data_IF_684777837247
#
_entry.id   IF_684777837247
#
_cell.length_a   1.000
_cell.length_b   1.000
_cell.length_c   1.000
_cell.angle_alpha   90.00
_cell.angle_beta   90.00
_cell.angle_gamma   90.00
#
_symmetry.space_group_name_H-M   'P 1'
#
loop_
_entity.id
_entity.type
_entity.pdbx_description
1 polymer ?
#
# COMPACT_ATOMS: atom_id res chain seq x y z
N UNK A 1 36.24 51.02 34.08
CA UNK A 1 35.37 50.36 33.15
C UNK A 1 34.16 50.99 33.12
N UNK A 2 33.48 50.96 32.40
CA UNK A 2 31.85 51.58 32.12
C UNK A 2 31.17 50.07 32.30
N UNK A 3 30.00 50.65 32.90
CA UNK A 3 28.84 50.13 33.48
C UNK A 3 28.33 49.48 32.32
N UNK A 4 28.39 49.91 31.39
CA UNK A 4 27.69 49.43 30.27
C UNK A 4 28.62 47.72 29.47
N UNK A 5 30.06 47.55 29.88
CA UNK A 5 30.86 46.86 29.48
C UNK A 5 30.43 45.60 30.56
N UNK A 6 30.49 46.49 32.38
CA UNK A 6 30.13 45.20 33.30
C UNK A 6 29.06 44.92 32.85
N UNK A 7 28.11 45.36 32.51
CA UNK A 7 26.63 44.63 32.56
C UNK A 7 26.49 43.40 31.76
N UNK A 8 27.44 43.71 30.21
CA UNK A 8 27.19 42.84 29.69
C UNK A 8 28.35 41.58 29.80
N UNK A 9 29.16 41.45 30.78
CA UNK A 9 29.97 40.28 31.17
C UNK A 9 29.68 39.81 32.80
N UNK A 10 28.50 40.40 33.11
CA UNK A 10 28.62 39.75 34.64
C UNK A 10 28.26 38.39 34.78
N UNK A 11 27.37 37.66 34.27
CA UNK A 11 27.53 36.09 33.61
C UNK A 11 28.75 35.26 33.33
N UNK A 12 29.57 35.78 32.42
CA UNK A 12 30.99 35.08 32.53
C UNK A 12 31.96 35.49 33.72
N UNK A 13 31.80 36.51 34.72
CA UNK A 13 32.37 37.05 35.41
C UNK A 13 32.05 36.12 36.66
N UNK A 14 30.21 35.76 37.20
CA UNK A 14 29.95 35.32 37.56
C UNK A 14 30.56 33.22 37.48
N UNK A 15 30.57 32.97 36.44
CA UNK A 15 31.12 31.72 36.51
C UNK A 15 32.84 31.15 36.01
N UNK A 16 33.24 32.55 36.16
CA UNK A 16 34.76 32.86 36.12
C UNK A 16 35.80 32.48 34.95
N UNK A 17 35.03 32.82 33.78
CA UNK A 17 35.05 32.55 32.06
C UNK A 17 35.72 33.73 31.99
N UNK A 18 36.21 34.55 32.79
CA UNK A 18 36.95 35.96 31.53
C UNK A 18 38.42 35.84 31.88
N UNK A 19 39.21 36.52 31.29
CA UNK A 19 40.70 36.16 31.35
C UNK A 19 40.97 37.21 32.72
N UNK A 20 42.41 36.91 33.42
CA UNK A 20 42.43 37.62 34.65
C UNK A 20 42.70 39.30 34.52
N UNK A 21 43.15 39.74 33.26
CA UNK A 21 43.03 41.22 33.03
C UNK A 21 41.85 41.66 32.87
N UNK A 22 40.90 41.20 32.80
CA UNK A 22 39.35 41.72 32.75
C UNK A 22 38.36 41.37 34.10
N UNK A 23 39.13 40.05 34.94
CA UNK A 23 38.21 39.58 35.85
C UNK A 23 38.60 41.14 36.98
N UNK A 24 40.40 40.84 36.83
CA UNK A 24 40.76 42.76 37.60
C UNK A 24 40.00 43.80 37.46
N UNK A 25 39.79 44.01 36.28
CA UNK A 25 38.88 45.45 35.76
C UNK A 25 37.43 45.31 36.49
N UNK A 26 36.81 44.37 36.23
CA UNK A 26 35.66 44.06 37.20
C UNK A 26 35.70 43.92 38.53
N UNK A 27 35.95 43.18 38.99
CA UNK A 27 36.36 43.27 40.96
C UNK A 27 36.54 44.91 41.47
N UNK A 28 37.50 45.71 40.34
CA UNK A 28 37.28 47.03 40.60
C UNK A 28 36.47 47.95 40.82
N UNK A 29 35.47 47.51 39.35
CA UNK A 29 34.45 48.30 39.30
C UNK A 29 33.46 48.00 39.86
N UNK A 30 33.10 46.38 40.51
CA UNK A 30 31.85 46.12 41.64
C UNK A 30 32.25 46.67 42.73
N UNK A 31 33.58 47.18 43.48
CA UNK A 31 34.13 47.70 44.67
C UNK A 31 33.34 49.27 44.49
N UNK A 32 33.27 49.69 43.24
CA UNK A 32 33.08 50.91 43.24
C UNK A 32 31.83 51.11 42.75
N UNK A 33 30.92 50.76 42.15
CA UNK A 33 29.68 50.67 41.61
C UNK A 33 28.43 49.57 42.05
N UNK A 34 27.89 50.23 43.08
CA UNK A 34 26.88 49.31 43.75
C UNK A 34 25.72 48.46 43.05
N UNK A 35 25.50 49.62 41.95
CA UNK A 35 24.36 49.34 40.94
C UNK A 35 24.61 48.14 40.32
N UNK A 36 26.17 48.08 39.89
CA UNK A 36 26.55 46.60 39.06
C UNK A 36 26.87 45.68 40.07
N UNK A 37 26.96 45.56 41.24
CA UNK A 37 27.09 45.31 42.27
C UNK A 37 25.83 44.06 42.92
N UNK A 38 25.16 44.69 42.72
CA UNK A 38 23.32 44.69 42.99
C UNK A 38 22.86 43.62 42.07
N UNK A 39 22.77 44.11 40.59
CA UNK A 39 23.06 43.03 39.62
C UNK A 39 23.85 41.82 39.17
N UNK A 40 24.72 41.80 40.03
CA UNK A 40 25.69 40.45 40.00
C UNK A 40 24.99 39.59 41.04
N UNK A 41 24.68 40.06 41.99
CA UNK A 41 23.80 39.60 43.32
C UNK A 41 22.39 38.76 43.14
N UNK A 42 21.96 39.78 41.95
CA UNK A 42 20.46 39.09 41.25
C UNK A 42 21.06 37.87 40.35
N UNK A 43 22.02 38.09 39.58
CA UNK A 43 22.37 37.13 38.68
C UNK A 43 22.78 35.63 40.00
N UNK A 44 23.46 35.86 40.86
CA UNK A 44 23.99 34.51 42.04
C UNK A 44 22.46 34.04 42.46
N UNK A 45 21.30 34.75 42.63
CA UNK A 45 20.01 34.61 43.68
C UNK A 45 19.21 33.85 42.10
N UNK A 46 19.19 34.33 41.61
CA UNK A 46 18.58 33.38 40.33
C UNK A 46 19.02 32.41 40.19
N UNK A 47 20.29 32.14 40.10
CA UNK A 47 21.20 30.35 39.76
C UNK A 47 21.28 29.33 41.02
N UNK A 48 21.43 30.37 42.17
CA UNK A 48 21.41 29.78 43.16
C UNK A 48 19.84 28.94 43.41
N UNK A 49 19.20 29.47 42.92
CA UNK A 49 17.32 29.09 42.75
C UNK A 49 17.33 28.06 41.70
N UNK A 50 17.76 28.05 40.72
CA UNK A 50 17.83 27.25 39.20
C UNK A 50 18.71 25.46 40.18
N UNK A 51 20.10 26.40 40.89
CA UNK A 51 20.73 24.57 41.11
C UNK A 51 20.12 23.95 42.37
N UNK A 52 19.29 24.33 42.61
CA UNK A 52 18.32 23.71 43.79
C UNK A 52 17.32 22.96 42.98
N UNK A 53 16.97 23.04 41.97
CA UNK A 53 15.57 22.16 41.56
C UNK A 53 16.64 21.09 41.09
N UNK A 54 15.96 19.70 41.75
CA UNK A 54 16.45 18.32 41.42
C UNK A 54 16.19 18.06 39.88
N UNK A 55 17.18 17.53 39.43
CA UNK A 55 16.95 17.17 37.90
C UNK A 55 16.30 15.93 37.74
N UNK A 56 15.20 15.43 37.74
CA UNK A 56 14.89 13.66 38.07
C UNK A 56 15.66 13.26 36.68
N UNK A 57 15.80 11.65 37.30
CA UNK A 57 16.55 10.79 36.20
C UNK A 57 15.88 10.27 35.40
N UNK A 58 16.23 10.43 34.23
CA UNK A 58 15.52 10.26 33.39
C UNK A 58 15.59 8.41 32.89
N UNK A 59 14.34 7.89 32.82
CA UNK A 59 14.17 6.43 32.85
C UNK A 59 15.20 5.78 31.58
N UNK A 60 16.06 4.63 31.69
CA UNK A 60 16.79 3.91 30.40
C UNK A 60 16.23 3.89 29.25
N UNK A 61 14.70 4.13 29.14
CA UNK A 61 13.86 3.20 28.09
C UNK A 61 13.12 4.24 27.64
N UNK A 62 13.71 5.61 27.73
CA UNK A 62 12.62 7.01 27.72
C UNK A 62 12.75 7.10 26.20
N UNK A 63 14.07 7.07 25.67
CA UNK A 63 14.64 7.28 24.28
C UNK A 63 13.68 6.37 23.42
N UNK A 64 13.61 4.98 24.03
CA UNK A 64 13.01 3.91 23.31
C UNK A 64 11.42 3.94 23.06
N UNK A 65 10.80 4.55 24.79
CA UNK A 65 9.25 4.87 24.56
C UNK A 65 8.99 5.90 23.88
N UNK A 66 9.57 6.87 23.50
CA UNK A 66 9.41 8.18 22.87
C UNK A 66 9.21 7.53 21.09
N UNK A 67 10.28 7.16 20.82
CA UNK A 67 10.47 6.86 19.86
C UNK A 67 9.38 5.62 19.23
N UNK A 68 9.34 4.82 20.20
CA UNK A 68 7.86 4.16 19.80
C UNK A 68 6.99 4.66 19.64
N UNK A 69 6.86 5.30 20.13
CA UNK A 69 5.07 6.48 20.40
C UNK A 69 5.43 7.61 18.74
N UNK A 70 6.27 7.73 18.65
CA UNK A 70 6.25 8.49 16.83
C UNK A 70 5.87 7.67 16.45
N UNK A 71 7.14 6.63 16.37
CA UNK A 71 6.57 5.76 14.92
C UNK A 71 4.83 4.47 14.88
N UNK A 72 4.41 4.62 16.20
CA UNK A 72 2.91 3.98 16.10
C UNK A 72 2.26 5.48 15.50
N UNK A 73 2.32 6.66 15.90
CA UNK A 73 1.68 7.56 15.19
C UNK A 73 1.86 8.21 13.86
N UNK A 74 3.02 8.20 13.48
CA UNK A 74 3.46 7.90 12.14
C UNK A 74 2.98 6.19 10.90
N UNK A 75 2.88 5.70 11.60
CA UNK A 75 2.56 4.09 11.08
C UNK A 75 0.33 3.54 10.83
N UNK A 76 -0.03 4.72 11.25
CA UNK A 76 -1.34 4.40 11.22
C UNK A 76 -2.12 4.91 9.93
N UNK A 77 -1.01 5.73 8.93
CA UNK A 77 -1.06 6.16 7.79
C UNK A 77 -1.15 5.29 6.29
N UNK A 78 -0.43 3.71 6.43
CA UNK A 78 -0.39 2.91 5.70
C UNK A 78 -0.99 1.36 6.06
N UNK A 79 -2.18 1.64 6.36
CA UNK A 79 -2.83 0.46 6.10
C UNK A 79 -3.10 0.05 4.91
N UNK A 80 -1.95 -0.62 4.49
CA UNK A 80 -1.81 -1.49 3.10
C UNK A 80 -3.02 -2.49 3.40
N UNK A 81 -3.83 -2.50 2.98
CA UNK A 81 -4.81 -3.58 3.03
C UNK A 81 -3.97 -4.58 2.50
N UNK A 82 -4.26 -5.70 3.09
CA UNK A 82 -3.41 -6.45 2.29
C UNK A 82 -3.95 -7.36 0.90
N UNK A 83 -4.02 -6.88 -0.02
CA UNK A 83 -4.92 -7.05 -1.24
C UNK A 83 -4.04 -8.84 -1.99
N UNK A 84 -2.87 -9.24 -1.60
CA UNK A 84 -2.43 -10.34 -1.97
C UNK A 84 -3.39 -11.32 -0.85
N UNK A 85 -4.23 -11.14 0.49
CA UNK A 85 -4.98 -11.94 0.58
C UNK A 85 -6.67 -11.91 0.01
N UNK A 86 -6.76 -11.05 -0.68
CA UNK A 86 -8.06 -10.60 -1.46
C UNK A 86 -7.63 -11.95 -2.93
N UNK A 87 -6.45 -11.68 -3.06
CA UNK A 87 -5.99 -12.46 -4.17
C UNK A 87 -6.31 -14.08 -4.45
N UNK A 88 -6.01 -14.75 -3.10
CA UNK A 88 -5.86 -15.80 -2.90
C UNK A 88 -7.08 -16.38 -2.94
N UNK A 89 -8.34 -15.69 -2.66
CA UNK A 89 -9.81 -15.78 -2.42
C UNK A 89 -10.57 -15.91 -4.45
N UNK A 90 -9.71 -15.29 -5.23
CA UNK A 90 -9.81 -15.38 -6.79
C UNK A 90 -9.32 -16.77 -7.08
N UNK A 91 -8.33 -17.07 -6.87
CA UNK A 91 -7.61 -18.51 -7.40
C UNK A 91 -8.43 -19.92 -7.57
N UNK A 92 -9.30 -20.01 -6.53
CA UNK A 92 -10.19 -20.84 -6.31
C UNK A 92 -11.09 -21.36 -8.01
N UNK A 93 -11.75 -19.91 -8.16
CA UNK A 93 -12.29 -19.83 -9.48
C UNK A 93 -11.50 -21.12 -10.30
N UNK A 94 -10.24 -20.83 -10.68
CA UNK A 94 -9.33 -21.39 -11.98
C UNK A 94 -9.65 -22.86 -11.67
N UNK A 95 -9.43 -23.61 -10.34
CA UNK A 95 -9.27 -24.78 -10.33
C UNK A 95 -10.41 -25.71 -10.84
N UNK A 96 -11.71 -25.02 -10.27
CA UNK A 96 -13.18 -25.46 -10.52
C UNK A 96 -13.14 -25.49 -11.98
N UNK A 97 -12.90 -24.54 -12.92
CA UNK A 97 -13.11 -24.39 -14.56
C UNK A 97 -12.26 -25.35 -15.17
N UNK A 98 -11.46 -25.78 -14.60
CA UNK A 98 -9.89 -26.90 -14.66
C UNK A 98 -10.53 -28.23 -14.73
N UNK A 99 -11.46 -28.38 -13.63
CA UNK A 99 -12.28 -29.77 -13.34
C UNK A 99 -13.35 -29.70 -13.92
N UNK A 100 -14.14 -28.85 -14.57
CA UNK A 100 -15.23 -29.29 -15.29
C UNK A 100 -14.67 -29.38 -16.40
N UNK A 101 -13.42 -28.82 -17.30
CA UNK A 101 -12.81 -29.16 -18.38
C UNK A 101 -12.27 -30.42 -18.61
N UNK A 102 -12.01 -30.86 -17.36
CA UNK A 102 -11.42 -32.27 -17.04
C UNK A 102 -12.26 -33.40 -17.66
N UNK A 103 -13.29 -33.06 -16.85
CA UNK A 103 -14.80 -33.85 -16.76
C UNK A 103 -15.52 -33.82 -18.10
N UNK A 104 -15.65 -32.52 -18.98
CA UNK A 104 -15.84 -32.76 -20.15
C UNK A 104 -15.20 -33.57 -21.44
N UNK A 105 -14.06 -33.67 -20.99
CA UNK A 105 -12.89 -34.11 -21.56
C UNK A 105 -13.43 -35.98 -21.56
N UNK A 106 -13.70 -36.18 -20.72
CA UNK A 106 -13.54 -37.83 -19.92
C UNK A 106 -14.93 -38.40 -20.88
N UNK A 107 -15.70 -37.91 -20.90
CA UNK A 107 -16.92 -38.29 -21.54
C UNK A 107 -17.02 -38.51 -22.96
N UNK A 108 -15.88 -38.18 -23.37
CA UNK A 108 -16.15 -38.37 -24.75
C UNK A 108 -15.20 -39.73 -25.34
N UNK A 109 -14.52 -40.64 -24.37
CA UNK A 109 -13.93 -41.87 -24.39
C UNK A 109 -14.91 -43.07 -24.02
N UNK A 110 -16.15 -42.79 -23.59
CA UNK A 110 -17.51 -43.60 -23.06
C UNK A 110 -18.48 -44.33 -24.37
N UNK A 111 -18.51 -43.29 -25.01
CA UNK A 111 -18.93 -43.44 -25.98
C UNK A 111 -18.93 -44.28 -27.36
N UNK A 112 -17.95 -44.68 -27.30
CA UNK A 112 -17.05 -45.36 -28.46
C UNK A 112 -16.57 -47.08 -28.56
N UNK A 113 -16.88 -47.28 -26.88
CA UNK A 113 -16.75 -48.89 -26.63
C UNK A 113 -18.09 -49.52 -26.82
N UNK A 114 -19.41 -48.24 -26.47
CA UNK A 114 -20.45 -49.21 -26.46
C UNK A 114 -21.58 -49.56 -28.00
N UNK A 115 -20.63 -49.14 -28.92
CA UNK A 115 -21.24 -48.68 -30.18
C UNK A 115 -21.04 -49.56 -31.50
N UNK A 116 -19.51 -50.82 -30.99
CA UNK A 116 -18.91 -51.89 -31.86
C UNK A 116 -19.33 -53.29 -31.28
N UNK A 117 -20.27 -53.16 -30.47
CA UNK A 117 -21.32 -54.51 -29.37
C UNK A 117 -22.50 -54.53 -30.99
N UNK A 118 -23.15 -53.90 -31.20
CA UNK A 118 -24.45 -54.41 -32.02
C UNK A 118 -24.90 -54.17 -33.39
N UNK A 119 -23.85 -54.74 -34.13
CA UNK A 119 -24.01 -54.57 -35.73
C UNK A 119 -23.04 -55.98 -36.09
N UNK A 120 -23.24 -56.99 -35.61
CA UNK A 120 -23.13 -58.68 -36.22
C UNK A 120 -24.44 -59.32 -35.45
N UNK A 121 -25.90 -59.20 -35.82
CA UNK A 121 -26.40 -60.02 -36.47
C UNK A 121 -27.70 -59.31 -37.13
N UNK A 122 -28.04 -60.00 -38.48
CA UNK A 122 -29.13 -60.09 -39.47
C UNK A 122 -30.72 -59.80 -39.18
N UNK A 123 -31.48 -58.90 -39.77
CA UNK A 123 -32.14 -59.45 -40.82
C UNK A 123 -33.18 -57.83 -41.09
N UNK A 124 -33.20 -57.99 -42.26
CA UNK A 124 -33.71 -56.95 -43.15
C UNK A 124 -35.55 -56.40 -42.97
N UNK A 125 -35.72 -55.09 -42.21
CA UNK A 125 -37.29 -54.87 -42.35
C UNK A 125 -37.35 -53.78 -43.81
N UNK A 126 -37.28 -53.90 -44.27
CA UNK A 126 -37.90 -52.90 -45.25
C UNK A 126 -39.13 -52.36 -45.26
N UNK A 127 -38.73 -51.00 -44.86
CA UNK A 127 -40.09 -49.74 -44.89
C UNK A 127 -39.96 -48.90 -45.47
N UNK A 128 -40.03 -49.14 -46.38
CA UNK A 128 -40.31 -47.87 -47.51
C UNK A 128 -41.83 -47.15 -46.85
N UNK A 129 -41.50 -45.49 -46.62
CA UNK A 129 -42.21 -44.49 -46.00
C UNK A 129 -41.96 -44.15 -44.46
N UNK A 130 -41.28 -43.65 -44.19
CA UNK A 130 -42.25 -42.37 -43.66
C UNK A 130 -41.78 -41.10 -43.68
N UNK A 131 -41.94 -39.97 -44.02
CA UNK A 131 -40.99 -38.28 -44.47
C UNK A 131 -40.83 -37.95 -42.79
N UNK A 132 -40.00 -37.10 -43.16
CA UNK A 132 -39.92 -35.99 -42.15
C UNK A 132 -39.24 -34.97 -42.56
N UNK A 133 -39.76 -34.10 -43.94
CA UNK A 133 -39.25 -32.78 -44.75
C UNK A 133 -38.77 -31.79 -43.56
N UNK A 134 -36.92 -32.12 -43.67
CA UNK A 134 -36.80 -30.24 -43.29
C UNK A 134 -37.11 -29.13 -43.73
N UNK A 135 -37.71 -28.10 -43.40
CA UNK A 135 -38.14 -26.78 -44.36
C UNK A 135 -36.52 -26.05 -44.33
N UNK A 136 -35.54 -26.40 -43.78
CA UNK A 136 -34.25 -25.35 -44.29
C UNK A 136 -33.59 -26.04 -45.85
N UNK A 137 -34.39 -27.40 -46.33
CA UNK A 137 -34.04 -28.01 -47.85
C UNK A 137 -34.06 -27.21 -48.46
N UNK A 138 -35.99 -26.90 -48.09
CA UNK A 138 -36.52 -25.86 -49.38
C UNK A 138 -36.12 -24.73 -49.80
N UNK A 139 -35.46 -24.02 -48.34
CA UNK A 139 -35.47 -22.57 -48.38
C UNK A 139 -33.76 -22.33 -49.20
N UNK A 140 -33.22 -23.15 -49.06
CA UNK A 140 -32.12 -23.00 -49.53
C UNK A 140 -32.05 -23.29 -50.96
N UNK A 141 -33.16 -24.37 -51.79
CA UNK A 141 -33.31 -25.02 -52.91
C UNK A 141 -33.57 -23.28 -53.72
N UNK A 142 -34.55 -22.64 -53.33
CA UNK A 142 -35.30 -21.38 -53.60
C UNK A 142 -34.71 -20.37 -53.52
N UNK A 143 -33.71 -19.91 -52.90
CA UNK A 143 -32.77 -18.67 -52.95
C UNK A 143 -31.72 -18.82 -53.82
N UNK A 144 -31.47 -20.58 -54.17
CA UNK A 144 -30.39 -20.92 -55.34
C UNK A 144 -31.25 -20.80 -56.98
N UNK A 145 -32.11 -21.07 -57.05
CA UNK A 145 -33.12 -20.88 -58.11
C UNK A 145 -33.14 -19.21 -58.81
N UNK A 146 -33.58 -18.26 -57.17
CA UNK A 146 -33.57 -16.90 -57.65
C UNK A 146 -32.07 -16.66 -58.24
N UNK A 147 -31.11 -17.03 -57.30
CA UNK A 147 -29.59 -16.21 -57.68
C UNK A 147 -29.29 -16.51 -59.31
N UNK A 148 -29.78 -17.85 -59.61
CA UNK A 148 -29.19 -17.70 -61.46
C UNK A 148 -30.27 -17.19 -62.44
N UNK A 149 -31.56 -16.80 -61.73
CA UNK A 149 -32.91 -16.29 -62.61
C UNK A 149 -31.86 -14.57 -62.53
N UNK A 150 -31.89 -13.97 -61.19
CA UNK A 150 -31.12 -12.74 -61.33
C UNK A 150 -29.58 -12.78 -62.03
N UNK A 151 -29.46 -13.92 -62.12
CA UNK A 151 -27.30 -13.97 -62.85
C UNK A 151 -27.77 -13.68 -64.97
N UNK A 152 -29.08 -14.77 -65.00
CA UNK A 152 -29.34 -14.80 -66.14
C UNK A 152 -30.43 -13.14 -66.61
N UNK A 153 -31.15 -12.56 -65.76
CA UNK A 153 -31.65 -11.38 -66.39
C UNK A 153 -30.49 -10.11 -66.48
N UNK A 154 -29.27 -9.95 -65.75
CA UNK A 154 -28.39 -9.17 -65.79
C UNK A 154 -27.70 -9.33 -67.23
N UNK A 155 -26.72 -10.86 -67.99
CA UNK A 155 -26.39 -11.14 -68.97
C UNK A 155 -26.99 -11.15 -70.26
N UNK A 156 -28.11 -10.41 -70.10
CA UNK A 156 -29.39 -10.27 -71.53
C UNK A 156 -29.43 -8.94 -71.91
N UNK A 157 -28.71 -7.93 -70.84
CA UNK A 157 -28.98 -6.87 -71.13
C UNK A 157 -28.21 -5.25 -71.75
#
# INVERSE_FOLDING_TARGET
MDCTIIRLNLELFEKGELDEQRQKGMEEHLRMCPQCAEELKEIQTINALLDKIEIPQLPDNFTMNIMNKINKLQGTTNKTTNHWQNFRKWGISFVAAGFIMLLLNFTSLGTTIATLSTNLEYKPININKIMEYSPASLLNKGLEQLNLHRENMENRG
#
